data_IF_571237375288
#
_entry.id   IF_571237375288
#
_cell.length_a   1.000
_cell.length_b   1.000
_cell.length_c   1.000
_cell.angle_alpha   90.00
_cell.angle_beta   90.00
_cell.angle_gamma   90.00
#
_symmetry.space_group_name_H-M   'P 1'
#
loop_
_entity.id
_entity.type
_entity.pdbx_description
1 polymer ?
#
# COMPACT_ATOMS: atom_id res chain seq x y z
N UNK A 1 18.56 -23.71 -8.18
CA UNK A 1 17.14 -23.09 -9.01
C UNK A 1 16.79 -22.22 -7.99
N UNK A 2 16.58 -20.95 -8.58
CA UNK A 2 16.40 -19.81 -7.73
C UNK A 2 15.22 -19.08 -8.37
N UNK A 3 14.52 -18.71 -7.47
CA UNK A 3 13.10 -18.70 -8.19
C UNK A 3 13.48 -16.89 -8.23
N UNK A 4 14.30 -16.22 -8.90
CA UNK A 4 14.58 -14.38 -8.60
C UNK A 4 14.27 -14.26 -10.08
N UNK A 5 12.89 -13.76 -10.33
CA UNK A 5 12.94 -13.51 -11.35
C UNK A 5 11.32 -13.26 -12.03
N UNK A 6 9.81 -12.94 -11.12
CA UNK A 6 8.72 -12.97 -11.52
C UNK A 6 8.17 -11.30 -11.70
N UNK A 7 9.11 -11.09 -12.83
CA UNK A 7 8.42 -10.19 -14.07
C UNK A 7 8.83 -10.65 -15.41
N UNK A 8 7.29 -11.16 -15.76
CA UNK A 8 7.40 -11.15 -17.34
C UNK A 8 6.94 -10.07 -17.96
N UNK A 9 6.99 -9.51 -18.49
CA UNK A 9 5.99 -8.46 -19.55
C UNK A 9 4.85 -9.17 -19.98
N UNK A 10 3.92 -9.18 -20.25
CA UNK A 10 2.61 -9.96 -20.98
C UNK A 10 3.20 -11.51 -21.36
N UNK A 11 3.20 -12.42 -21.82
CA UNK A 11 3.85 -13.08 -22.51
C UNK A 11 2.86 -13.22 -23.87
N UNK A 12 2.98 -13.17 -25.25
CA UNK A 12 2.42 -12.96 -26.17
C UNK A 12 1.86 -14.63 -26.10
N UNK A 13 2.58 -15.96 -25.38
CA UNK A 13 2.46 -17.59 -25.62
C UNK A 13 1.96 -17.40 -24.38
N UNK A 14 1.53 -16.93 -23.52
CA UNK A 14 0.43 -16.49 -22.16
C UNK A 14 -0.99 -16.41 -22.08
N UNK A 15 -1.85 -17.37 -21.95
CA UNK A 15 -3.43 -16.86 -22.52
C UNK A 15 -3.59 -15.52 -21.53
N UNK A 16 -4.42 -14.72 -22.06
CA UNK A 16 -4.53 -13.37 -21.24
C UNK A 16 -5.25 -13.46 -19.60
N UNK A 17 -6.00 -14.14 -19.45
CA UNK A 17 -6.45 -14.39 -18.07
C UNK A 17 -5.19 -14.93 -17.36
N UNK A 18 -4.00 -15.85 -17.81
CA UNK A 18 -3.20 -16.06 -16.78
C UNK A 18 -2.08 -15.09 -16.69
N UNK A 19 -2.13 -14.34 -17.80
CA UNK A 19 -1.22 -12.99 -17.28
C UNK A 19 -1.66 -11.71 -16.56
N UNK A 20 -2.87 -12.10 -16.63
CA UNK A 20 -3.11 -11.20 -15.74
C UNK A 20 -3.33 -11.76 -14.24
N UNK A 21 -3.63 -13.01 -14.18
CA UNK A 21 -3.30 -13.63 -12.76
C UNK A 21 -2.31 -13.45 -12.58
N UNK A 22 -0.79 -13.79 -13.17
CA UNK A 22 0.20 -13.64 -12.86
C UNK A 22 0.84 -12.17 -12.01
N UNK A 23 0.01 -11.06 -13.52
CA UNK A 23 0.50 -9.62 -12.56
C UNK A 23 -0.07 -9.40 -11.49
N UNK A 24 -1.52 -10.18 -10.77
CA UNK A 24 -1.70 -9.84 -9.71
C UNK A 24 -0.87 -10.90 -8.61
N UNK A 25 -0.39 -11.77 -8.96
CA UNK A 25 0.34 -12.80 -7.72
C UNK A 25 1.20 -12.05 -7.55
N UNK A 26 2.11 -11.16 -8.02
CA UNK A 26 3.43 -10.43 -8.18
C UNK A 26 3.65 -9.68 -7.20
N UNK A 27 2.13 -9.00 -6.50
CA UNK A 27 1.55 -8.05 -5.47
C UNK A 27 1.98 -8.81 -4.17
N UNK A 28 3.16 -7.44 -3.55
CA UNK A 28 3.07 -8.12 -2.13
C UNK A 28 2.52 -7.36 -1.14
N UNK A 29 2.89 -7.56 0.30
CA UNK A 29 1.97 -6.69 1.12
C UNK A 29 3.42 -5.86 1.70
N UNK A 30 3.23 -4.56 1.75
CA UNK A 30 4.56 -3.25 2.68
C UNK A 30 3.63 -2.90 3.56
N UNK A 31 4.96 -2.79 4.48
CA UNK A 31 4.34 -1.50 5.60
C UNK A 31 5.33 -0.23 5.34
N UNK A 32 5.14 0.56 5.79
CA UNK A 32 5.85 2.11 6.23
C UNK A 32 5.38 3.24 6.59
N UNK A 33 6.20 4.04 6.94
CA UNK A 33 5.49 5.47 7.77
C UNK A 33 5.32 6.26 6.70
N UNK A 34 3.69 6.55 7.07
CA UNK A 34 3.57 7.59 5.86
C UNK A 34 3.97 8.87 6.63
N UNK A 35 4.69 9.98 4.91
CA UNK A 35 4.60 11.22 4.83
C UNK A 35 3.98 12.16 5.73
N UNK A 36 4.65 13.02 6.55
CA UNK A 36 4.48 14.24 6.35
C UNK A 36 3.33 14.90 5.72
N UNK A 37 3.77 14.78 4.86
CA UNK A 37 2.67 15.64 3.55
C UNK A 37 0.91 14.84 3.37
N UNK A 38 1.02 13.68 4.16
CA UNK A 38 -0.15 13.33 4.34
C UNK A 38 -0.92 13.21 5.64
N UNK A 39 0.17 14.28 6.86
CA UNK A 39 -0.87 14.70 7.70
C UNK A 39 -1.98 15.60 7.84
N UNK A 40 -3.23 15.23 8.63
CA UNK A 40 -4.41 16.30 8.74
C UNK A 40 -5.09 15.19 7.39
N UNK A 41 -4.89 14.69 6.71
CA UNK A 41 -5.59 13.78 5.50
C UNK A 41 -6.71 12.92 5.93
N UNK A 42 -7.68 12.88 5.53
CA UNK A 42 -8.57 12.14 5.51
C UNK A 42 -7.79 10.58 5.39
N UNK A 43 -8.44 9.24 5.75
CA UNK A 43 -7.66 8.24 5.24
C UNK A 43 -8.33 7.93 3.63
N UNK A 44 -9.41 8.42 2.96
CA UNK A 44 -9.53 8.31 1.44
C UNK A 44 -9.45 9.46 0.58
N UNK A 45 -9.00 10.63 0.91
CA UNK A 45 -7.82 11.37 0.72
C UNK A 45 -6.40 10.86 0.19
N UNK A 46 -6.04 10.19 1.51
CA UNK A 46 -4.47 9.98 0.97
C UNK A 46 -4.64 8.38 0.18
N UNK A 47 -5.56 8.16 0.72
CA UNK A 47 -5.57 6.16 -0.23
C UNK A 47 -6.08 7.24 -1.94
N UNK A 48 -6.42 8.15 -1.99
CA UNK A 48 -6.84 8.51 -3.76
C UNK A 48 -5.16 9.51 -3.88
N UNK A 49 -4.53 9.85 -3.53
CA UNK A 49 -3.56 10.01 -4.11
C UNK A 49 -2.85 8.99 -4.12
N UNK A 50 -2.44 8.42 -3.10
CA UNK A 50 -1.58 7.12 -3.63
C UNK A 50 -1.95 6.18 -4.03
N UNK A 51 -3.30 5.94 -5.04
CA UNK A 51 -3.25 5.36 -5.40
C UNK A 51 -3.04 5.98 -7.02
N UNK A 52 -3.83 7.48 -7.31
CA UNK A 52 -3.46 8.00 -8.72
C UNK A 52 -2.69 8.73 -8.88
N UNK A 53 -1.75 8.87 -8.11
CA UNK A 53 -0.30 9.84 -8.02
C UNK A 53 0.97 8.49 -8.32
N UNK A 54 0.70 7.79 -7.49
CA UNK A 54 1.67 6.77 -6.82
C UNK A 54 1.88 5.22 -7.25
N UNK A 55 0.36 4.79 -7.79
CA UNK A 55 0.32 3.72 -7.85
C UNK A 55 0.41 2.50 -6.77
N UNK A 56 0.12 3.42 -5.42
CA UNK A 56 0.12 2.63 -3.97
C UNK A 56 -1.15 1.95 -3.86
N UNK A 57 -1.68 0.50 -3.43
CA UNK A 57 -2.72 0.69 -3.17
C UNK A 57 -2.73 0.72 -1.50
N UNK A 58 -2.96 1.70 -0.80
CA UNK A 58 -3.57 1.77 0.83
C UNK A 58 -4.34 1.11 1.10
N UNK A 59 -4.66 0.34 2.08
CA UNK A 59 -5.48 -1.41 2.64
C UNK A 59 -5.87 -0.91 3.98
N UNK A 60 -4.60 -0.33 4.89
CA UNK A 60 -4.95 0.15 6.27
C UNK A 60 -4.02 1.12 6.87
N UNK A 61 -4.21 1.63 8.30
CA UNK A 61 -3.19 2.50 9.06
C UNK A 61 -3.16 1.69 10.35
N UNK A 62 -2.37 2.43 10.95
CA UNK A 62 -2.29 2.35 12.28
C UNK A 62 -2.85 3.30 13.10
N UNK A 63 -3.26 2.65 13.89
CA UNK A 63 -3.99 4.04 15.56
C UNK A 63 -3.30 4.17 16.43
N UNK A 64 -2.91 5.10 16.96
CA UNK A 64 -2.12 4.66 18.04
C UNK A 64 -3.47 5.32 19.56
N UNK A 65 -3.41 4.29 20.29
CA UNK A 65 -4.33 5.13 21.75
C UNK A 65 -2.77 5.47 22.86
N UNK A 66 -2.74 6.42 22.60
CA UNK A 66 -1.89 7.10 24.02
C UNK A 66 -2.42 6.61 25.06
N UNK A 67 -3.47 6.76 25.05
CA UNK A 67 -3.95 6.70 26.66
C UNK A 67 -3.63 4.66 27.09
N UNK A 68 -4.48 4.10 26.42
CA UNK A 68 -3.76 2.87 26.51
C UNK A 68 -2.81 1.82 25.79
N UNK A 69 -2.01 2.89 25.29
CA UNK A 69 -1.21 2.08 24.39
C UNK A 69 -0.92 0.78 23.64
N UNK A 70 -2.28 0.81 22.82
CA UNK A 70 -2.50 0.51 21.68
C UNK A 70 -2.45 0.78 20.74
N UNK A 71 -2.26 0.04 19.64
CA UNK A 71 -1.84 0.05 18.29
C UNK A 71 -3.11 -1.19 17.53
N UNK A 72 -3.79 -0.25 17.07
CA UNK A 72 -4.96 -0.78 16.38
C UNK A 72 -5.16 -0.69 14.87
N UNK A 73 -4.92 -1.36 13.85
CA UNK A 73 -5.15 -1.88 12.69
C UNK A 73 -6.48 -1.21 11.99
N UNK A 74 -6.71 -0.43 12.02
CA UNK A 74 -7.61 0.21 10.85
C UNK A 74 -7.90 0.02 9.36
N UNK A 75 -8.67 -0.77 8.85
CA UNK A 75 -8.71 -1.98 7.67
C UNK A 75 -9.61 -0.70 6.94
N UNK A 76 -9.71 -0.28 5.93
CA UNK A 76 -10.05 0.97 5.27
C UNK A 76 -11.07 1.54 6.29
N UNK A 77 -10.88 2.57 6.74
CA UNK A 77 -11.75 3.60 7.60
C UNK A 77 -12.03 5.00 6.93
N UNK A 78 -13.45 5.00 7.50
CA UNK A 78 -14.31 6.23 6.75
C UNK A 78 -13.26 7.56 6.91
N UNK A 79 -14.13 8.90 6.39
CA UNK A 79 -13.53 9.83 6.72
C UNK A 79 -13.31 10.50 7.44
N UNK A 80 -13.65 9.96 9.03
CA UNK A 80 -13.56 10.64 10.22
C UNK A 80 -12.01 10.21 11.12
N UNK A 81 -11.39 9.28 10.17
CA UNK A 81 -9.94 8.87 10.30
C UNK A 81 -9.37 10.09 9.14
N UNK A 82 -8.45 10.28 10.67
CA UNK A 82 -7.21 11.42 10.02
C UNK A 82 -5.81 11.25 10.23
N UNK A 83 -5.39 11.04 9.54
CA UNK A 83 -3.55 10.80 9.51
C UNK A 83 -2.63 11.45 10.32
N UNK A 84 -2.43 10.70 11.41
CA UNK A 84 -1.76 11.58 12.56
C UNK A 84 -0.10 11.38 12.01
N UNK A 85 1.02 12.44 12.37
CA UNK A 85 2.44 12.26 12.31
C UNK A 85 2.90 10.13 13.19
N UNK A 86 3.71 9.97 11.61
CA UNK A 86 4.33 9.19 11.95
C UNK A 86 3.29 7.62 12.54
N UNK A 87 2.14 7.54 11.72
CA UNK A 87 1.30 6.72 11.43
C UNK A 87 1.88 5.76 10.45
N UNK A 88 1.83 4.28 10.48
CA UNK A 88 2.32 3.68 9.84
C UNK A 88 1.12 2.90 9.09
N UNK A 89 1.83 3.02 7.58
CA UNK A 89 0.66 2.50 6.70
C UNK A 89 0.51 0.69 5.92
N UNK A 90 -0.35 0.25 5.90
CA UNK A 90 -0.26 -0.97 4.69
C UNK A 90 -0.88 -0.96 3.31
N UNK A 91 0.38 -0.90 2.18
CA UNK A 91 -0.16 -1.18 1.34
C UNK A 91 0.07 -2.50 0.33
N UNK A 92 -0.31 -2.56 -0.67
CA UNK A 92 -0.31 -3.40 -2.08
C UNK A 92 0.73 -2.86 -3.10
N UNK A 93 2.21 -3.41 -2.90
CA UNK A 93 2.55 -3.08 -4.05
C UNK A 93 3.45 -3.79 -5.55
N UNK A 94 4.53 -3.45 -6.32
CA UNK A 94 4.68 -4.23 -7.17
C UNK A 94 6.42 -4.36 -6.36
N UNK A 95 6.97 -3.48 -5.55
CA UNK A 95 8.23 -3.38 -5.32
C UNK A 95 8.19 -2.58 -3.81
N UNK A 96 9.07 -2.69 -3.34
CA UNK A 96 9.49 -2.15 -1.82
C UNK A 96 10.09 -0.64 -2.23
N UNK A 97 10.53 -0.68 -3.03
CA UNK A 97 11.41 0.38 -3.57
C UNK A 97 10.10 1.50 -4.12
N UNK A 98 9.09 1.33 -4.39
CA UNK A 98 7.79 1.94 -4.94
C UNK A 98 7.56 2.69 -3.81
N UNK A 99 7.21 1.88 -2.65
CA UNK A 99 6.66 2.60 -1.74
C UNK A 99 7.36 3.48 -0.81
N UNK A 100 8.59 3.30 -0.30
CA UNK A 100 9.97 4.00 0.30
C UNK A 100 10.07 5.50 -0.41
N UNK A 101 9.57 5.40 -1.98
CA UNK A 101 10.25 6.47 -2.56
C UNK A 101 9.07 7.37 -2.72
N UNK A 102 8.09 7.25 -2.14
CA UNK A 102 7.17 8.05 -2.85
C UNK A 102 6.15 8.54 -0.73
N UNK A 103 6.58 7.97 0.20
CA UNK A 103 6.27 8.07 1.43
C UNK A 103 7.33 8.53 2.30
#
# INVERSE_FOLDING_TARGET
MAYSGLMKHPSRDTPDWLNLYLCGAGMEMYTDTLSHSFVGMTFPEAADLLFTRLGLLLLAIELKDEENRECNIAINPGPSCVIQPQTQGFFIAQSADEVKRQL
#
